data_IF_629201754200
#
_entry.id   IF_629201754200
#
_cell.length_a   1.000
_cell.length_b   1.000
_cell.length_c   1.000
_cell.angle_alpha   90.00
_cell.angle_beta   90.00
_cell.angle_gamma   90.00
#
_symmetry.space_group_name_H-M   'P 1'
#
loop_
_entity.id
_entity.type
_entity.pdbx_description
1 polymer ?
#
# COMPACT_ATOMS: atom_id res chain seq x y z
N UNK A 1 20.94 -14.54 10.96
CA UNK A 1 20.39 -13.07 9.76
C UNK A 1 19.21 -13.06 10.28
N UNK A 2 18.62 -11.25 10.76
CA UNK A 2 17.20 -11.02 11.20
C UNK A 2 16.41 -10.31 9.60
N UNK A 3 15.27 -10.88 9.66
CA UNK A 3 14.49 -10.71 8.87
C UNK A 3 14.42 -9.39 8.71
N UNK A 4 14.00 -8.28 7.37
CA UNK A 4 14.44 -7.49 7.13
C UNK A 4 12.85 -6.90 6.01
N UNK A 5 12.03 -5.96 6.75
CA UNK A 5 10.94 -5.34 5.63
C UNK A 5 11.17 -4.11 5.32
N UNK A 6 11.24 -3.58 4.11
CA UNK A 6 10.67 -1.94 4.09
C UNK A 6 9.19 -1.52 4.19
N UNK A 7 9.50 -0.41 4.48
CA UNK A 7 7.85 0.49 4.87
C UNK A 7 7.91 1.70 4.18
N UNK A 8 6.93 2.09 3.96
CA UNK A 8 7.05 3.63 3.70
C UNK A 8 5.96 4.27 3.30
N UNK A 9 5.53 5.40 3.24
CA UNK A 9 4.09 6.33 3.08
C UNK A 9 4.44 6.86 1.71
N UNK A 10 3.23 6.91 0.90
CA UNK A 10 3.09 7.49 0.00
C UNK A 10 4.39 7.25 -1.02
N UNK A 11 4.93 8.40 -1.53
CA UNK A 11 6.24 7.99 -2.60
C UNK A 11 7.44 7.25 -1.50
N UNK A 12 7.68 7.32 -0.26
CA UNK A 12 8.36 6.40 0.33
C UNK A 12 8.06 5.19 0.30
N UNK A 13 6.38 4.94 0.08
CA UNK A 13 6.05 3.35 -0.03
C UNK A 13 6.47 3.08 -1.61
N UNK A 14 6.22 3.55 -2.86
CA UNK A 14 6.78 3.55 -4.36
C UNK A 14 7.76 3.44 -4.15
N UNK A 15 9.12 3.93 -3.64
CA UNK A 15 10.51 3.58 -3.55
C UNK A 15 10.73 2.88 -2.71
N UNK A 16 10.45 1.96 -1.88
CA UNK A 16 10.66 0.96 -0.97
C UNK A 16 10.07 -0.13 -2.03
N UNK A 17 8.77 -0.15 -2.86
CA UNK A 17 8.45 -1.60 -3.68
C UNK A 17 10.02 -1.54 -4.83
N UNK A 18 9.63 -0.25 -5.43
CA UNK A 18 10.64 -0.01 -6.44
C UNK A 18 12.31 -0.76 -6.07
N UNK A 19 12.73 -0.46 -5.23
CA UNK A 19 13.81 -0.97 -4.48
C UNK A 19 13.78 -2.33 -4.30
N UNK A 20 12.66 -3.42 -3.46
CA UNK A 20 12.74 -4.37 -3.65
C UNK A 20 12.84 -5.29 -4.45
N UNK A 21 12.50 -4.87 -6.23
CA UNK A 21 13.07 -5.36 -6.84
C UNK A 21 14.13 -5.84 -7.74
N UNK A 22 15.25 -5.55 -6.87
CA UNK A 22 16.47 -5.32 -6.78
C UNK A 22 16.75 -6.85 -6.15
N UNK A 23 17.27 -7.78 -6.48
CA UNK A 23 17.38 -9.21 -5.71
C UNK A 23 18.39 -8.99 -5.01
N UNK A 24 19.40 -8.44 -5.44
CA UNK A 24 20.33 -8.42 -4.50
C UNK A 24 20.06 -7.78 -2.48
N UNK A 25 18.88 -6.96 -2.39
CA UNK A 25 18.30 -6.89 -1.74
C UNK A 25 17.43 -7.67 -0.56
N UNK A 26 18.13 -8.64 0.42
CA UNK A 26 17.51 -9.32 1.18
C UNK A 26 16.53 -8.54 2.43
N UNK A 27 15.33 -8.74 1.26
CA UNK A 27 14.02 -7.97 1.96
C UNK A 27 12.99 -8.91 1.59
N UNK A 28 12.36 -9.63 2.71
CA UNK A 28 11.39 -10.15 2.94
C UNK A 28 9.65 -9.71 2.56
N UNK A 29 9.70 -8.65 2.20
CA UNK A 29 8.46 -8.04 1.96
C UNK A 29 8.61 -6.35 2.30
N UNK A 30 7.56 -5.92 1.38
CA UNK A 30 7.56 -4.43 1.82
C UNK A 30 6.00 -4.01 1.83
N UNK A 31 5.82 -2.68 3.17
CA UNK A 31 4.35 -2.15 3.62
C UNK A 31 4.13 -0.55 2.74
N UNK A 32 3.54 -0.33 1.91
CA UNK A 32 2.94 0.51 1.79
C UNK A 32 1.94 1.42 2.04
N UNK A 33 1.77 2.07 2.85
CA UNK A 33 0.80 3.04 3.32
C UNK A 33 0.51 4.32 2.08
N UNK A 34 -0.64 4.08 1.50
CA UNK A 34 -0.86 5.26 0.90
C UNK A 34 -0.27 5.76 -0.95
N UNK A 35 -0.28 4.38 -1.41
CA UNK A 35 0.42 3.97 -2.26
C UNK A 35 0.07 5.04 -3.38
N UNK A 36 0.87 5.93 -4.06
CA UNK A 36 0.95 7.10 -5.08
C UNK A 36 0.71 6.00 -6.30
N UNK A 37 -0.50 5.66 -7.08
CA UNK A 37 -0.80 5.05 -8.15
C UNK A 37 -0.73 6.18 -9.21
N UNK A 38 -1.12 6.95 -9.18
CA UNK A 38 -0.82 8.56 -9.98
C UNK A 38 -1.12 9.71 -9.44
N UNK A 39 -0.07 10.67 -10.07
CA UNK A 39 -0.37 12.16 -9.80
C UNK A 39 -1.97 12.65 -9.45
N UNK A 40 -2.05 13.33 -8.78
CA UNK A 40 -3.63 14.41 -8.29
C UNK A 40 -4.02 14.82 -9.71
N UNK A 41 -5.15 14.16 -10.03
CA UNK A 41 -5.32 14.50 -11.42
C UNK A 41 -4.92 14.35 -12.49
N UNK A 42 -4.23 13.15 -12.26
CA UNK A 42 -3.13 12.88 -13.79
C UNK A 42 -4.06 11.27 -13.35
N UNK A 43 -4.92 10.41 -13.15
CA UNK A 43 -4.88 9.81 -13.31
C UNK A 43 -4.65 8.60 -14.66
N UNK A 44 -4.49 9.27 -15.53
CA UNK A 44 -3.79 8.63 -16.35
C UNK A 44 -2.09 8.15 -16.61
N UNK A 45 -1.30 8.73 -15.48
CA UNK A 45 -0.05 8.48 -15.25
C UNK A 45 0.14 7.44 -14.49
N UNK A 46 0.00 6.04 -14.33
CA UNK A 46 -0.09 5.14 -13.46
C UNK A 46 1.06 5.02 -13.51
N UNK A 47 1.49 4.45 -12.52
CA UNK A 47 2.94 4.02 -11.33
C UNK A 47 1.99 2.49 -11.03
N UNK A 48 2.43 1.65 -11.85
CA UNK A 48 2.25 0.91 -11.72
C UNK A 48 3.06 -1.02 -11.63
N UNK A 49 4.31 -0.60 -12.29
CA UNK A 49 5.66 -0.83 -12.76
C UNK A 49 6.09 -2.10 -11.20
N UNK A 50 6.15 -1.40 -10.68
CA UNK A 50 6.98 -2.22 -9.33
C UNK A 50 5.72 -3.05 -8.49
N UNK A 51 4.59 -3.21 -8.87
CA UNK A 51 3.73 -3.54 -8.21
C UNK A 51 3.05 -4.89 -9.35
N UNK A 52 3.44 -4.90 -10.40
CA UNK A 52 2.79 -5.57 -11.56
C UNK A 52 4.18 -6.49 -11.92
N UNK A 53 5.21 -6.53 -11.61
CA UNK A 53 6.68 -6.95 -11.65
C UNK A 53 7.34 -7.43 -10.28
N UNK A 54 6.60 -7.33 -9.07
CA UNK A 54 7.19 -7.88 -8.13
C UNK A 54 7.04 -9.39 -7.75
N UNK A 55 8.47 -9.55 -7.48
CA UNK A 55 8.85 -10.84 -6.86
C UNK A 55 8.32 -11.49 -5.32
N UNK A 56 8.14 -10.19 -4.56
CA UNK A 56 8.34 -10.19 -3.36
C UNK A 56 6.68 -9.79 -2.69
N UNK A 57 5.94 -10.28 -1.65
CA UNK A 57 5.06 -9.98 -1.03
C UNK A 57 5.16 -7.90 -1.19
N UNK A 58 3.93 -7.88 -1.49
CA UNK A 58 3.92 -6.03 -0.93
C UNK A 58 2.65 -5.90 -0.34
N UNK A 59 2.54 -5.57 1.14
CA UNK A 59 1.66 -4.96 1.18
C UNK A 59 0.76 -3.88 1.19
N UNK A 60 -0.58 -3.35 0.74
CA UNK A 60 -0.84 -1.36 0.38
C UNK A 60 -2.14 -1.85 1.09
N UNK A 61 -2.12 -0.69 1.55
CA UNK A 61 -3.14 -0.03 2.97
C UNK A 61 -3.34 1.43 1.90
N UNK A 62 -4.35 0.71 2.06
CA UNK A 62 -5.15 2.51 1.16
C UNK A 62 -6.59 2.69 1.34
N UNK A 63 -6.63 4.07 1.23
CA UNK A 63 -8.19 4.93 1.64
C UNK A 63 -9.10 4.65 0.29
N UNK A 64 -10.20 4.31 0.44
CA UNK A 64 -11.01 4.00 -0.37
C UNK A 64 -11.16 5.87 -1.41
N UNK A 65 -10.88 6.74 -0.98
CA UNK A 65 -11.20 7.79 -1.37
C UNK A 65 -9.87 8.26 -1.93
N UNK A 66 -9.03 7.62 -1.22
CA UNK A 66 -7.37 8.29 -2.25
C UNK A 66 -7.46 8.71 -3.30
N UNK A 67 -6.97 10.33 -3.34
CA UNK A 67 -6.75 11.22 -4.17
C UNK A 67 -6.11 10.23 -5.46
N UNK A 68 -4.87 9.75 -4.74
CA UNK A 68 -3.92 9.08 -6.12
C UNK A 68 -4.04 8.00 -6.18
N UNK A 69 -5.18 7.36 -6.40
CA UNK A 69 -5.81 6.22 -6.29
C UNK A 69 -6.73 5.34 -5.79
N UNK A 70 -7.73 5.47 -5.84
CA UNK A 70 -8.93 5.07 -5.35
C UNK A 70 -9.63 3.94 -5.20
N UNK A 71 -10.27 3.31 -4.67
CA UNK A 71 -10.47 1.57 -4.82
C UNK A 71 -11.41 1.36 -6.10
N UNK A 72 -12.30 2.39 -6.42
CA UNK A 72 -12.81 2.07 -8.07
C UNK A 72 -11.55 1.76 -8.65
N UNK A 73 -10.67 2.63 -8.88
CA UNK A 73 -9.47 2.94 -9.84
C UNK A 73 -8.65 1.88 -9.82
N UNK A 74 -8.35 1.09 -8.17
CA UNK A 74 -7.79 0.25 -8.61
C UNK A 74 -7.67 -1.12 -8.44
N UNK A 75 -9.33 -0.79 -8.23
CA UNK A 75 -10.49 -2.59 -8.78
C UNK A 75 -9.77 -2.87 -10.28
N UNK A 76 -9.58 -1.71 -11.28
CA UNK A 76 -9.38 -2.35 -12.40
C UNK A 76 -7.77 -2.30 -12.80
N UNK A 77 -6.93 -2.39 -11.82
CA UNK A 77 -5.69 -2.75 -12.27
C UNK A 77 -5.54 -3.99 -12.24
N UNK A 78 -4.36 -4.43 -12.64
CA UNK A 78 -3.52 -5.85 -12.37
C UNK A 78 -2.45 -5.71 -12.11
N UNK A 79 -2.42 -6.55 -10.61
CA UNK A 79 -0.99 -6.79 -9.88
C UNK A 79 -0.62 -7.95 -10.00
N UNK A 80 0.89 -8.14 -9.94
CA UNK A 80 1.19 -10.14 -9.73
C UNK A 80 0.79 -10.22 -8.29
N UNK A 81 0.04 -11.80 -8.24
CA UNK A 81 -0.21 -12.34 -7.06
C UNK A 81 0.44 -11.95 -5.77
N UNK A 82 1.92 -11.33 -5.89
CA UNK A 82 2.48 -11.34 -4.53
C UNK A 82 1.77 -9.77 -3.96
N UNK A 83 0.88 -9.18 -4.73
CA UNK A 83 0.41 -7.81 -3.94
C UNK A 83 -0.79 -8.40 -3.34
N UNK A 84 -1.05 -7.64 -2.03
CA UNK A 84 -2.47 -7.57 -0.90
C UNK A 84 -2.78 -5.81 -0.81
N UNK A 85 -3.56 -5.41 -1.33
CA UNK A 85 -4.82 -4.32 -0.93
C UNK A 85 -5.58 -4.47 0.10
N UNK A 86 -5.34 -3.71 0.89
CA UNK A 86 -6.59 -3.62 1.93
C UNK A 86 -7.25 -2.12 2.50
N UNK A 87 -8.32 -2.22 1.87
CA UNK A 87 -9.16 -0.97 1.96
C UNK A 87 -9.28 -0.23 3.07
N UNK A 88 -9.26 0.91 3.63
CA UNK A 88 -9.82 1.57 4.67
C UNK A 88 -11.20 2.43 4.69
N UNK A 89 -12.14 2.24 4.95
CA UNK A 89 -13.54 2.60 4.41
C UNK A 89 -13.18 3.93 4.57
N UNK A 90 -14.09 4.97 3.71
CA UNK A 90 -13.60 6.88 3.35
C UNK A 90 -12.71 7.45 3.67
N UNK A 91 -11.32 6.30 3.84
CA UNK A 91 -10.20 7.05 3.92
C UNK A 91 -9.98 8.00 2.79
N UNK A 92 -8.60 8.56 3.36
CA UNK A 92 -8.06 9.64 2.18
C UNK A 92 -7.18 9.23 1.96
N UNK A 93 -6.00 9.71 1.90
CA UNK A 93 -4.37 9.63 1.39
C UNK A 93 -3.53 8.99 2.61
N UNK A 94 -3.91 9.41 4.06
CA UNK A 94 -3.79 9.50 4.89
C UNK A 94 -4.83 8.85 5.48
N UNK A 95 -5.38 7.48 5.40
CA UNK A 95 -6.48 6.90 5.89
C UNK A 95 -7.50 7.62 6.60
N UNK A 96 -7.40 8.83 6.46
CA UNK A 96 -8.57 9.58 7.64
C UNK A 96 -9.93 9.55 6.53
N UNK A 97 -10.79 8.89 7.83
CA UNK A 97 -12.12 8.99 6.88
C UNK A 97 -13.12 10.65 7.49
N UNK A 98 -13.99 10.98 6.71
CA UNK A 98 -14.78 11.89 7.09
C UNK A 98 -15.79 11.40 8.19
N UNK A 99 -16.26 12.85 9.03
CA UNK A 99 -16.70 12.75 10.28
C UNK A 99 -18.43 11.26 9.75
N UNK A 100 -19.29 11.85 9.08
CA UNK A 100 -20.17 10.87 8.38
C UNK A 100 -19.94 9.97 7.97
N UNK A 101 -18.88 9.34 8.11
CA UNK A 101 -18.61 8.02 7.88
C UNK A 101 -19.13 7.17 8.85
N UNK A 102 -18.90 7.50 10.01
CA UNK A 102 -18.99 6.63 11.68
C UNK A 102 -17.63 6.26 11.68
N UNK A 103 -16.29 6.08 10.74
CA UNK A 103 -15.16 5.69 11.63
C UNK A 103 -14.38 6.67 11.99
N UNK A 104 -13.29 6.73 12.64
CA UNK A 104 -12.46 7.33 13.40
C UNK A 104 -11.20 7.14 12.84
N UNK A 105 -10.15 8.29 12.11
CA UNK A 105 -8.91 8.12 11.96
C UNK A 105 -7.80 7.23 13.01
N UNK A 106 -8.43 7.54 13.99
CA UNK A 106 -7.66 6.27 15.58
C UNK A 106 -7.97 4.72 15.25
N UNK A 107 -9.06 4.65 14.78
CA UNK A 107 -9.48 3.64 14.01
C UNK A 107 -8.64 2.65 13.20
N UNK A 108 -8.78 3.72 11.96
CA UNK A 108 -7.93 3.17 10.84
C UNK A 108 -6.56 2.70 11.17
N UNK A 109 -6.21 3.83 11.77
CA UNK A 109 -4.60 3.63 11.95
C UNK A 109 -4.50 2.51 12.97
N UNK A 110 -5.20 2.05 13.81
CA UNK A 110 -5.22 0.82 15.00
C UNK A 110 -5.38 -0.37 13.81
N UNK A 111 -6.33 -0.40 13.23
CA UNK A 111 -6.51 -1.58 11.92
C UNK A 111 -4.94 -1.77 11.24
N UNK A 112 -4.60 -0.50 10.73
CA UNK A 112 -3.10 -0.87 9.10
C UNK A 112 -1.52 -0.96 10.21
N UNK A 113 -1.79 -0.74 12.01
CA UNK A 113 -1.24 -1.43 12.77
C UNK A 113 -1.22 -3.06 12.93
N UNK A 114 -2.42 -3.60 13.11
CA UNK A 114 -3.09 -4.89 12.64
C UNK A 114 -2.39 -5.58 11.74
N UNK A 115 -2.87 -4.77 10.70
CA UNK A 115 -2.40 -5.38 9.33
C UNK A 115 -1.13 -5.44 8.88
N UNK A 116 -0.02 -4.57 9.23
CA UNK A 116 1.09 -4.93 8.80
C UNK A 116 1.94 -5.92 9.96
N UNK A 117 1.30 -5.66 11.41
CA UNK A 117 1.72 -7.20 11.70
C UNK A 117 1.30 -8.80 11.30
N UNK A 118 0.37 -8.98 10.89
CA UNK A 118 -0.25 -9.88 10.54
C UNK A 118 0.41 -10.44 9.33
N UNK A 119 1.02 -9.12 8.42
CA UNK A 119 1.84 -9.34 7.15
C UNK A 119 3.11 -9.80 7.96
N UNK A 120 3.77 -8.98 8.79
CA UNK A 120 5.20 -9.63 8.65
C UNK A 120 4.78 -10.83 9.25
N UNK A 121 4.23 -11.58 10.20
CA UNK A 121 4.06 -12.42 11.23
C UNK A 121 3.71 -13.88 10.14
N UNK A 122 3.37 -13.45 8.61
CA UNK A 122 2.76 -14.40 7.94
C UNK A 122 3.89 -14.61 6.63
N UNK A 123 5.33 -13.69 6.82
CA UNK A 123 6.30 -14.00 6.10
C UNK A 123 7.58 -14.16 6.52
N UNK A 124 7.84 -14.44 7.95
CA UNK A 124 8.91 -14.95 8.69
C UNK A 124 8.42 -16.06 9.10
#
# INVERSE_FOLDING_TARGET
DLPVFLAGKSMGGRVAATLARDKALNVLGVMCLGYPFHPQKKSDKLRLEPLQETEKPILILQGTRDALGNEEEISSYEFSGQCQCVFFADGDHNLKPRIKSGFTHSQHVQEAVNEMVRFIDGHI
#
